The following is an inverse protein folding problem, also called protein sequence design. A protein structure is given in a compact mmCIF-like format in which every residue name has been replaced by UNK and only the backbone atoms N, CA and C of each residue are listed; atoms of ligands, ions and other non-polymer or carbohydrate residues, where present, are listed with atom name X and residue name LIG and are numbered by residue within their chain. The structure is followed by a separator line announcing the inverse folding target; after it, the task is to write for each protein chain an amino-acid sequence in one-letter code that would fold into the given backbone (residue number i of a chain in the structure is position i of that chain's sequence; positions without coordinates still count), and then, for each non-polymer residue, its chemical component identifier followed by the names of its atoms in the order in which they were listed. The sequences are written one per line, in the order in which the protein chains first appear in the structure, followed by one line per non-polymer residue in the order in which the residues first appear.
data_IF_904578897309
#
_entry.id   IF_904578897309
#
_cell.length_a   1.000
_cell.length_b   1.000
_cell.length_c   1.000
_cell.angle_alpha   90.00
_cell.angle_beta   90.00
_cell.angle_gamma   90.00
#
_symmetry.space_group_name_H-M   'P 1'
#
loop_
_entity.id
_entity.type
_entity.pdbx_description
1 polymer ?
#
# COMPACT_ATOMS: atom_id res chain seq x y z
N UNK A 1 6.05 3.10 23.42
CA UNK A 1 6.77 2.08 22.78
C UNK A 1 6.09 1.48 21.99
N UNK A 2 6.49 0.75 20.96
CA UNK A 2 6.00 0.35 19.47
C UNK A 2 5.79 -1.02 20.18
N UNK A 3 4.65 -1.49 19.68
CA UNK A 3 3.65 -2.95 19.60
C UNK A 3 4.46 -3.53 19.10
N UNK A 4 5.31 -3.43 17.99
CA UNK A 4 6.02 -4.33 17.31
C UNK A 4 7.40 -4.58 18.42
N UNK A 5 8.19 -3.62 19.02
CA UNK A 5 9.30 -4.01 19.81
C UNK A 5 8.48 -4.69 21.39
N UNK A 6 7.30 -4.42 21.37
CA UNK A 6 7.21 -5.37 23.13
C UNK A 6 6.58 -6.80 22.82
N UNK A 7 6.18 -6.76 21.85
CA UNK A 7 6.16 -8.53 20.68
C UNK A 7 7.56 -9.21 21.24
N UNK A 8 8.35 -8.39 20.62
CA UNK A 8 9.84 -9.08 20.83
C UNK A 8 10.57 -9.66 21.84
N UNK A 9 10.32 -8.30 22.63
CA UNK A 9 10.14 -8.82 23.95
C UNK A 9 9.77 -9.61 24.55
N UNK A 10 8.35 -9.96 24.47
CA UNK A 10 7.50 -10.91 24.65
C UNK A 10 8.07 -12.50 24.56
N UNK A 11 8.26 -12.47 23.54
CA UNK A 11 9.14 -13.62 22.70
C UNK A 11 9.98 -14.50 23.14
N UNK A 12 11.12 -13.45 23.41
CA UNK A 12 12.24 -13.63 24.72
C UNK A 12 11.79 -14.20 26.00
N UNK A 13 10.72 -13.27 26.45
CA UNK A 13 10.48 -13.30 27.93
C UNK A 13 9.79 -15.40 27.89
N UNK A 14 9.17 -15.26 26.90
CA UNK A 14 8.64 -17.07 26.50
C UNK A 14 9.16 -18.04 26.33
N UNK A 15 10.40 -17.75 25.80
CA UNK A 15 11.77 -18.54 25.24
C UNK A 15 11.93 -18.91 26.60
N UNK A 16 12.50 -18.05 27.84
CA UNK A 16 13.48 -18.25 28.93
C UNK A 16 12.61 -18.63 29.98
N UNK A 17 11.12 -18.30 29.54
CA UNK A 17 10.24 -19.24 30.61
C UNK A 17 10.28 -21.04 30.64
N UNK A 18 10.40 -20.54 28.98
CA UNK A 18 9.94 -22.32 28.53
C UNK A 18 11.33 -22.60 28.75
N UNK A 19 12.69 -22.49 29.00
CA UNK A 19 13.90 -23.04 29.21
C UNK A 19 14.03 -23.18 30.77
N UNK A 20 13.68 -22.38 31.67
CA UNK A 20 13.21 -22.54 33.46
C UNK A 20 12.03 -23.36 33.35
N UNK A 21 11.25 -23.91 32.86
CA UNK A 21 10.50 -24.83 33.24
C UNK A 21 11.06 -26.47 32.72
N UNK A 22 11.05 -26.16 31.47
CA UNK A 22 12.61 -27.54 31.36
C UNK A 22 13.23 -27.69 32.12
N UNK A 23 14.22 -26.84 32.79
CA UNK A 23 15.19 -27.39 33.63
C UNK A 23 14.48 -27.55 34.97
N UNK A 24 13.43 -26.84 35.25
CA UNK A 24 12.69 -27.85 36.35
C UNK A 24 11.91 -29.41 36.33
N UNK A 25 12.03 -29.74 35.15
CA UNK A 25 11.26 -30.80 34.32
C UNK A 25 9.85 -30.91 34.41
N UNK A 26 9.33 -29.70 34.41
CA UNK A 26 7.57 -28.87 34.46
C UNK A 26 7.66 -29.47 33.26
N UNK A 27 6.44 -29.53 32.00
CA UNK A 27 6.36 -30.14 30.68
C UNK A 27 4.43 -29.19 30.64
N UNK A 28 4.06 -29.11 31.63
CA UNK A 28 2.59 -28.87 31.98
C UNK A 28 2.06 -27.71 31.03
N UNK A 29 2.81 -26.65 31.02
CA UNK A 29 2.49 -25.36 30.41
C UNK A 29 3.30 -25.64 28.77
N UNK A 30 4.22 -26.41 28.57
CA UNK A 30 5.25 -26.85 27.24
C UNK A 30 4.21 -26.32 26.05
N UNK A 31 3.12 -26.79 25.72
CA UNK A 31 2.44 -26.89 24.61
C UNK A 31 1.63 -25.60 24.25
N UNK A 32 1.33 -25.08 25.30
CA UNK A 32 0.51 -23.18 25.38
C UNK A 32 2.04 -22.31 25.28
N UNK A 33 3.11 -22.52 26.04
CA UNK A 33 4.32 -21.76 25.50
C UNK A 33 5.01 -21.88 24.03
N UNK A 34 4.59 -23.40 23.41
CA UNK A 34 5.03 -23.49 21.79
C UNK A 34 4.18 -22.79 21.21
N UNK A 35 2.59 -22.99 21.24
CA UNK A 35 1.21 -22.30 20.76
C UNK A 35 1.77 -20.60 20.85
N UNK A 36 2.39 -20.21 21.90
CA UNK A 36 2.22 -18.42 22.31
C UNK A 36 3.40 -18.02 21.29
N UNK A 37 4.72 -18.48 20.93
CA UNK A 37 6.00 -18.24 20.90
C UNK A 37 5.63 -18.47 19.21
N UNK A 38 4.99 -19.78 18.60
CA UNK A 38 4.93 -19.91 17.22
C UNK A 38 4.03 -18.71 16.71
N UNK A 39 2.60 -18.11 18.03
CA UNK A 39 1.72 -16.90 17.35
C UNK A 39 2.52 -15.59 17.08
N UNK A 40 3.41 -15.37 18.37
CA UNK A 40 4.22 -14.56 18.44
C UNK A 40 5.83 -14.09 17.25
N UNK A 41 5.87 -15.02 17.01
CA UNK A 41 6.81 -15.30 15.40
C UNK A 41 6.26 -15.24 14.40
N UNK A 42 5.01 -15.16 14.39
CA UNK A 42 4.17 -15.00 12.91
C UNK A 42 4.65 -13.96 11.93
N UNK A 43 5.20 -14.01 10.51
CA UNK A 43 4.91 -13.26 10.20
C UNK A 43 3.93 -12.17 9.77
N UNK A 44 2.64 -12.92 9.92
CA UNK A 44 1.19 -11.74 9.77
C UNK A 44 1.16 -11.30 10.59
N UNK A 45 1.74 -11.86 12.07
CA UNK A 45 1.76 -10.94 13.32
C UNK A 45 2.82 -9.67 13.07
N UNK A 46 3.69 -10.01 13.03
CA UNK A 46 5.17 -9.18 13.07
C UNK A 46 4.57 -7.97 11.82
N UNK A 47 4.01 -8.52 10.83
CA UNK A 47 2.94 -7.47 9.88
C UNK A 47 1.85 -6.62 10.37
N UNK A 48 0.86 -7.45 10.93
CA UNK A 48 -0.18 -6.85 11.68
C UNK A 48 0.19 -5.34 12.68
N UNK A 49 1.35 -6.04 13.64
CA UNK A 49 1.43 -5.15 14.76
C UNK A 49 2.53 -3.74 14.16
N UNK A 50 3.49 -3.72 13.02
CA UNK A 50 3.88 -3.12 12.36
C UNK A 50 3.26 -2.04 11.55
N UNK A 51 1.93 -2.44 10.99
CA UNK A 51 0.82 -1.48 10.35
C UNK A 51 0.68 -1.31 11.41
N UNK A 52 0.05 -0.97 12.73
CA UNK A 52 -0.47 -0.99 14.11
C UNK A 52 0.58 0.45 14.15
N UNK A 53 1.98 0.06 14.47
CA UNK A 53 2.60 1.01 15.09
C UNK A 53 2.58 2.81 13.73
N UNK A 54 2.93 1.89 12.10
CA UNK A 54 2.62 2.53 11.39
C UNK A 54 1.47 3.64 11.16
N UNK A 55 0.36 3.28 11.65
CA UNK A 55 -0.81 3.65 11.66
C UNK A 55 -1.35 4.67 12.74
N UNK A 56 -0.39 4.76 14.06
CA UNK A 56 -0.34 5.45 15.24
C UNK A 56 0.79 6.97 14.87
N UNK A 57 1.93 6.29 14.33
CA UNK A 57 2.60 7.39 13.75
C UNK A 57 2.44 8.19 12.35
N UNK A 58 1.33 7.17 11.63
CA UNK A 58 0.52 8.46 10.27
C UNK A 58 -0.13 9.35 10.77
N UNK A 59 -1.37 8.77 12.40
CA UNK A 59 -1.85 9.94 13.12
C UNK A 59 -1.32 10.87 13.43
N UNK A 60 0.18 10.77 14.05
CA UNK A 60 1.10 11.82 14.78
C UNK A 60 1.46 12.96 13.59
N UNK A 61 1.64 12.19 12.44
CA UNK A 61 1.91 12.97 11.31
C UNK A 61 0.78 13.91 10.84
N UNK A 62 0.13 13.63 10.98
CA UNK A 62 -1.45 14.26 10.25
C UNK A 62 -2.06 14.88 11.18
N UNK A 63 -1.65 14.87 12.40
CA UNK A 63 -1.93 15.79 13.39
C UNK A 63 -1.31 17.10 13.36
N UNK A 64 0.27 17.19 12.28
CA UNK A 64 0.98 18.25 11.82
C UNK A 64 1.05 18.49 11.02
N UNK A 65 1.57 17.91 9.76
CA UNK A 65 0.98 18.23 8.78
C UNK A 65 -0.58 17.61 8.01
N UNK A 66 -0.74 18.30 7.04
CA UNK A 66 -2.17 17.70 6.17
C UNK A 66 -1.89 17.03 5.45
N UNK A 67 -1.66 15.92 5.60
CA UNK A 67 -1.46 14.80 4.45
C UNK A 67 -2.61 14.48 3.24
N UNK A 68 -2.47 14.90 2.59
CA UNK A 68 -3.53 14.16 1.34
C UNK A 68 -3.56 12.36 1.18
N UNK A 69 -3.75 11.88 0.61
CA UNK A 69 -4.17 10.51 0.53
C UNK A 69 -2.94 10.29 -0.53
N UNK A 70 -2.59 10.89 -1.30
CA UNK A 70 -0.85 10.32 -2.03
C UNK A 70 0.10 10.59 -1.49
N UNK A 71 0.19 11.26 0.10
CA UNK A 71 1.39 11.65 0.09
C UNK A 71 2.19 10.36 1.39
N UNK A 72 1.71 9.57 1.60
CA UNK A 72 1.79 8.27 2.64
C UNK A 72 1.21 7.18 1.52
N UNK A 73 2.18 5.86 2.17
CA UNK A 73 1.73 4.43 1.86
C UNK A 73 2.09 3.88 3.08
N UNK A 74 2.19 2.09 2.63
CA UNK A 74 2.70 1.02 3.76
C UNK A 74 3.30 -0.09 3.10
N UNK A 75 4.20 -0.23 3.35
CA UNK A 75 5.34 -1.33 2.56
C UNK A 75 4.16 -2.54 2.95
N UNK A 76 3.98 -3.37 1.53
CA UNK A 76 3.67 -4.10 1.99
C UNK A 76 4.00 -5.98 2.38
N UNK A 77 5.66 -5.54 2.51
CA UNK A 77 6.07 -7.01 2.98
C UNK A 77 6.52 -6.47 4.38
N UNK A 78 6.67 -5.18 4.88
CA UNK A 78 6.81 -4.95 6.24
C UNK A 78 6.10 -4.03 7.26
N UNK A 79 4.95 -3.81 6.52
CA UNK A 79 4.08 -2.75 7.16
C UNK A 79 4.14 -1.25 7.68
N UNK A 80 5.54 -1.33 7.38
CA UNK A 80 5.71 0.07 7.36
C UNK A 80 5.43 1.25 6.78
N UNK A 81 5.15 2.44 7.88
CA UNK A 81 4.81 3.84 6.86
C UNK A 81 5.82 4.48 5.96
N UNK A 82 5.88 4.61 4.62
CA UNK A 82 6.27 5.04 3.79
C UNK A 82 5.97 6.38 3.48
N UNK A 83 6.33 7.71 3.75
CA UNK A 83 5.92 9.43 3.48
C UNK A 83 6.49 9.84 2.90
N UNK A 84 5.61 10.08 1.90
CA UNK A 84 6.10 10.58 0.37
C UNK A 84 6.44 12.00 0.49
N UNK A 85 7.80 12.61 1.07
CA UNK A 85 7.96 13.74 1.15
C UNK A 85 8.31 14.84 -0.37
N UNK A 86 7.09 14.95 -0.64
CA UNK A 86 6.96 16.11 -1.35
C UNK A 86 6.12 17.28 -0.07
N UNK A 87 7.21 17.54 0.67
CA UNK A 87 6.64 19.02 1.63
C UNK A 87 7.38 19.71 0.78
N UNK A 88 6.35 20.50 0.36
CA UNK A 88 6.87 21.82 -0.54
C UNK A 88 7.04 22.93 0.54
N UNK A 89 8.74 22.85 0.22
CA UNK A 89 9.17 24.05 1.01
C UNK A 89 8.91 25.45 0.46
N UNK A 90 8.22 25.76 1.08
CA UNK A 90 7.29 27.20 0.61
C UNK A 90 8.32 28.10 1.27
N UNK A 91 8.96 28.66 0.80
CA UNK A 91 10.07 29.86 1.13
C UNK A 91 11.41 29.71 -0.16
N UNK A 92 11.36 31.10 -0.71
CA UNK A 92 10.84 32.84 -0.35
C UNK A 92 11.11 33.04 -1.67
N UNK A 93 9.67 34.20 -2.10
CA UNK A 93 10.25 35.14 -3.01
C UNK A 93 11.18 36.14 -3.06
N UNK A 94 12.37 35.85 -3.58
CA UNK A 94 12.96 37.18 -3.88
C UNK A 94 14.06 37.31 -4.41
N UNK A 95 14.57 38.67 -5.26
CA UNK A 95 15.21 38.55 -7.13
C UNK A 95 16.34 38.23 -7.05
N UNK A 96 16.68 38.24 -8.46
CA UNK A 96 17.63 38.37 -9.31
C UNK A 96 18.76 36.85 -9.42
N UNK A 97 18.84 37.11 -10.69
CA UNK A 97 19.96 36.43 -11.52
C UNK A 97 21.06 37.18 -11.76
N UNK A 98 22.72 36.53 -11.90
CA UNK A 98 22.88 36.71 -13.17
C UNK A 98 23.95 35.30 -13.80
N UNK A 99 23.49 34.94 -14.68
CA UNK A 99 24.37 34.14 -15.48
C UNK A 99 26.03 33.58 -15.76
N UNK A 100 26.10 32.71 -15.76
CA UNK A 100 26.26 31.80 -17.43
C UNK A 100 26.93 30.44 -17.57
N UNK A 101 27.09 29.67 -17.83
CA UNK A 101 26.60 29.40 -19.55
C UNK A 101 26.72 28.12 -20.27
N UNK A 102 25.85 27.75 -20.72
CA UNK A 102 25.70 26.76 -22.44
C UNK A 102 26.52 26.09 -22.65
N UNK A 103 25.95 24.51 -22.31
CA UNK A 103 26.10 23.75 -23.51
C UNK A 103 25.90 22.22 -23.16
N UNK A 104 24.37 22.61 -23.84
CA UNK A 104 23.99 22.20 -25.17
C UNK A 104 23.82 20.28 -25.00
N UNK A 105 22.32 20.14 -24.63
CA UNK A 105 22.30 18.89 -25.41
C UNK A 105 20.26 19.27 -25.56
N UNK A 106 19.70 19.52 -26.66
CA UNK A 106 18.36 19.85 -27.15
C UNK A 106 17.76 17.92 -27.26
N UNK A 107 17.26 18.04 -26.30
CA UNK A 107 16.06 16.28 -25.86
C UNK A 107 14.70 17.15 -26.02
N UNK A 108 14.30 17.80 -27.62
CA UNK A 108 12.56 17.97 -27.65
C UNK A 108 11.68 17.06 -27.55
N UNK A 109 11.98 16.22 -26.96
CA UNK A 109 10.52 15.46 -26.66
C UNK A 109 9.64 16.66 -25.96
N UNK A 110 8.52 16.96 -25.80
CA UNK A 110 7.78 16.95 -27.34
C UNK A 110 6.81 15.64 -26.78
N UNK A 111 5.50 15.48 -25.61
CA UNK A 111 5.21 14.03 -25.24
C UNK A 111 4.79 13.41 -26.73
N UNK A 112 5.16 12.24 -27.02
CA UNK A 112 4.69 11.05 -27.79
C UNK A 112 3.10 10.88 -27.62
N UNK A 113 2.50 10.91 -28.23
CA UNK A 113 0.78 10.68 -28.51
C UNK A 113 0.52 9.39 -27.16
N UNK A 114 0.38 9.51 -26.27
CA UNK A 114 0.01 8.54 -25.17
C UNK A 114 -1.56 7.55 -26.00
N UNK A 115 -2.05 8.10 -26.95
CA UNK A 115 -2.99 7.97 -27.42
C UNK A 115 -3.27 6.18 -27.97
N UNK A 116 -1.41 6.02 -28.64
CA UNK A 116 -1.58 4.79 -29.53
C UNK A 116 -0.89 3.93 -28.84
N UNK A 117 -0.65 3.59 -27.53
CA UNK A 117 -0.28 2.57 -26.62
C UNK A 117 -1.61 1.94 -25.92
N UNK A 118 -2.43 2.62 -25.39
CA UNK A 118 -3.70 2.67 -24.90
C UNK A 118 -4.73 2.19 -25.89
N UNK A 119 -4.44 2.56 -27.06
CA UNK A 119 -5.39 1.80 -27.78
C UNK A 119 -5.17 0.72 -28.11
N UNK A 120 -3.62 0.15 -28.38
CA UNK A 120 -3.09 -1.21 -28.85
C UNK A 120 -3.55 -1.95 -27.66
N UNK A 121 -3.35 -1.86 -26.06
CA UNK A 121 -4.15 -2.76 -25.52
C UNK A 121 -5.14 -2.92 -24.91
N UNK A 122 -6.15 -1.96 -25.14
CA UNK A 122 -7.96 -1.75 -25.22
C UNK A 122 -8.23 -3.02 -26.36
N UNK A 123 -7.41 -2.81 -27.51
CA UNK A 123 -7.76 -3.84 -29.20
C UNK A 123 -7.33 -4.96 -28.63
N UNK A 124 -6.54 -5.00 -28.37
CA UNK A 124 -5.42 -6.43 -27.77
C UNK A 124 -6.39 -7.19 -26.75
N UNK A 125 -6.92 -6.66 -25.60
CA UNK A 125 -7.59 -6.77 -24.33
C UNK A 125 -9.36 -7.44 -25.08
N UNK A 126 -9.81 -6.44 -26.11
CA UNK A 126 -11.10 -6.94 -26.42
C UNK A 126 -11.44 -8.15 -27.16
N UNK A 127 -9.86 -8.93 -27.73
CA UNK A 127 -10.60 -9.81 -28.72
C UNK A 127 -11.78 -9.83 -29.69
N UNK A 128 -11.71 -8.62 -30.34
CA UNK A 128 -12.85 -8.24 -31.23
C UNK A 128 -14.50 -8.24 -30.74
N UNK A 129 -14.24 -8.26 -29.25
CA UNK A 129 -15.86 -7.52 -28.91
C UNK A 129 -15.66 -5.79 -28.83
N UNK A 130 -16.82 -5.48 -28.95
CA UNK A 130 -17.44 -3.82 -28.90
C UNK A 130 -16.73 -3.33 -27.40
N UNK A 131 -16.21 -2.42 -27.60
CA UNK A 131 -15.53 -1.48 -26.09
C UNK A 131 -16.42 -0.25 -26.75
N UNK A 132 -16.49 0.27 -25.42
CA UNK A 132 -17.54 1.06 -25.25
C UNK A 132 -16.81 1.60 -23.84
N UNK A 133 -16.57 3.44 -24.38
CA UNK A 133 -15.96 4.11 -23.29
C UNK A 133 -16.90 4.64 -22.41
N UNK A 134 -16.45 4.75 -21.15
CA UNK A 134 -17.67 5.37 -20.11
C UNK A 134 -16.59 6.33 -18.99
N UNK A 135 -17.12 7.49 -19.34
CA UNK A 135 -16.34 8.53 -18.36
C UNK A 135 -16.99 8.68 -17.18
N UNK A 136 -16.64 8.72 -15.72
CA UNK A 136 -17.21 7.91 -14.66
C UNK A 136 -16.63 9.73 -13.71
N UNK A 137 -17.17 10.46 -13.40
CA UNK A 137 -16.86 11.71 -12.65
C UNK A 137 -17.46 11.21 -10.77
N UNK A 138 -16.34 11.19 -10.24
CA UNK A 138 -16.27 11.16 -8.74
C UNK A 138 -16.19 12.15 -7.97
N UNK A 139 -17.20 12.99 -6.65
CA UNK A 139 -16.81 13.59 -5.94
C UNK A 139 -15.85 13.35 -5.25
N UNK A 140 -14.94 14.45 -4.43
CA UNK A 140 -13.92 13.95 -3.54
C UNK A 140 -14.59 13.16 -2.04
N UNK A 141 -13.91 12.47 -1.60
CA UNK A 141 -14.32 11.26 -1.06
C UNK A 141 -15.15 10.25 -1.38
N UNK A 142 -16.31 10.53 -2.38
CA UNK A 142 -16.97 9.33 -2.68
C UNK A 142 -17.08 8.32 -3.12
N UNK A 143 -16.15 7.70 -3.72
CA UNK A 143 -15.86 6.29 -4.69
C UNK A 143 -16.52 6.78 -6.24
N UNK A 144 -16.67 5.56 -6.56
CA UNK A 144 -17.71 5.00 -8.17
C UNK A 144 -18.61 4.19 -7.85
N UNK A 145 -18.92 3.15 -6.60
CA UNK A 145 -19.80 2.40 -6.61
C UNK A 145 -20.41 1.44 -7.73
N UNK A 146 -19.16 0.86 -7.82
CA UNK A 146 -18.83 -0.95 -8.20
C UNK A 146 -17.50 -1.33 -8.04
N UNK A 147 -17.75 -3.11 -7.84
CA UNK A 147 -16.92 -3.88 -7.02
C UNK A 147 -16.51 -4.97 -8.09
N UNK A 148 -14.69 -5.01 -7.95
CA UNK A 148 -14.27 -6.03 -9.22
C UNK A 148 -13.77 -6.94 -8.94
N UNK A 149 -13.73 -8.21 -9.51
CA UNK A 149 -13.06 -9.37 -9.59
C UNK A 149 -11.76 -9.57 -10.38
N UNK A 150 -10.76 -10.06 -10.12
CA UNK A 150 -10.01 -11.18 -11.04
C UNK A 150 -10.19 -12.06 -10.75
N UNK A 151 -10.34 -13.11 -11.93
CA UNK A 151 -10.83 -13.94 -12.39
C UNK A 151 -9.71 -14.57 -13.13
N UNK A 152 -8.95 -15.83 -12.79
CA UNK A 152 -8.27 -16.69 -12.75
C UNK A 152 -8.66 -17.92 -12.98
N UNK A 153 -8.23 -19.02 -14.13
CA UNK A 153 -8.11 -20.38 -14.52
C UNK A 153 -6.59 -21.08 -14.61
N UNK A 154 -6.38 -22.06 -14.16
CA UNK A 154 -5.92 -22.72 -13.78
C UNK A 154 -4.97 -23.20 -15.63
N UNK A 155 -5.95 -23.72 -16.22
CA UNK A 155 -6.01 -23.78 -17.36
C UNK A 155 -5.94 -23.15 -18.44
N UNK A 156 -5.85 -21.75 -17.95
CA UNK A 156 -5.66 -20.40 -19.07
C UNK A 156 -5.21 -19.04 -18.70
N UNK A 157 -4.79 -19.17 -17.33
CA UNK A 157 -4.26 -18.13 -16.43
C UNK A 157 -4.98 -16.76 -16.16
N UNK A 158 -4.67 -15.95 -16.11
CA UNK A 158 -5.55 -14.47 -15.32
C UNK A 158 -6.49 -14.42 -16.74
N UNK A 159 -7.97 -14.38 -16.84
CA UNK A 159 -8.73 -13.92 -17.47
C UNK A 159 -9.06 -12.91 -17.98
N UNK A 160 -8.28 -11.80 -16.60
CA UNK A 160 -8.73 -10.44 -16.78
C UNK A 160 -9.64 -10.02 -15.11
N UNK A 161 -10.20 -8.64 -14.91
CA UNK A 161 -10.96 -7.92 -14.34
C UNK A 161 -12.67 -7.66 -14.80
N UNK A 162 -12.96 -7.96 -13.92
CA UNK A 162 -14.60 -8.33 -14.02
C UNK A 162 -15.35 -6.97 -13.17
N UNK A 163 -16.46 -6.59 -13.35
CA UNK A 163 -17.17 -5.79 -12.66
C UNK A 163 -17.91 -6.79 -11.80
N UNK A 164 -18.04 -7.37 -10.49
CA UNK A 164 -19.08 -7.80 -9.91
C UNK A 164 -19.92 -7.39 -9.04
N UNK A 165 -20.32 -6.21 -9.35
CA UNK A 165 -21.33 -5.92 -8.20
C UNK A 165 -21.46 -4.42 -8.54
N UNK A 166 -22.61 -3.45 -9.04
CA UNK A 166 -23.13 -2.09 -9.10
C UNK A 166 -23.64 -1.71 -7.83
N UNK A 167 -23.12 -1.15 -7.21
CA UNK A 167 -23.94 0.05 -5.68
C UNK A 167 -25.28 -0.02 -6.36
N UNK A 168 -26.75 0.27 -5.61
CA UNK A 168 -28.07 0.66 -5.88
C UNK A 168 -27.64 2.05 -5.82
N UNK A 169 -27.72 3.42 -6.47
CA UNK A 169 -27.46 4.78 -6.07
C UNK A 169 -26.08 5.33 -6.69
N UNK A 170 -25.16 4.19 -6.32
CA UNK A 170 -23.61 4.82 -6.81
C UNK A 170 -23.63 5.21 -8.25
N UNK A 171 -21.98 5.60 -8.58
CA UNK A 171 -22.10 6.93 -9.62
C UNK A 171 -22.32 5.71 -10.83
N UNK A 172 -21.56 4.67 -10.72
CA UNK A 172 -21.72 3.66 -11.74
C UNK A 172 -23.31 3.26 -12.44
N UNK A 173 -24.18 3.63 -11.38
CA UNK A 173 -25.70 2.91 -11.32
C UNK A 173 -26.42 3.85 -12.31
N UNK A 174 -25.74 5.10 -12.77
CA UNK A 174 -26.46 6.26 -13.45
C UNK A 174 -26.25 6.16 -14.74
#
# INVERSE_FOLDING_TARGET
MSLHTDSQGALEVLERIQLKLRSANDTTAESDLNSLIFLLDSPLLTQLLSIEDSLQQLKQVHAVHQLGPDDFDFSATSGELIIHENLATVEEWDSAAPTSSMESVTAQTAAPPVGDAAKVIELAAAQGRTIEHLTLYKAENTSLGFSVVGLQSEQQGEIGIFVQEIQPGGIAAR
#
